data_IF_708208455532
#
_entry.id   IF_708208455532
#
_cell.length_a   1.000
_cell.length_b   1.000
_cell.length_c   1.000
_cell.angle_alpha   90.00
_cell.angle_beta   90.00
_cell.angle_gamma   90.00
#
_symmetry.space_group_name_H-M   'P 1'
#
loop_
_entity.id
_entity.type
_entity.pdbx_description
1 polymer ?
#
# COMPACT_ATOMS: atom_id res chain seq x y z
N UNK A 1 -0.65 36.88 9.86
CA UNK A 1 -1.97 37.19 9.00
C UNK A 1 -2.92 38.63 10.36
N UNK A 2 -2.61 39.58 9.10
CA UNK A 2 -3.57 41.15 9.73
C UNK A 2 -5.30 40.00 10.00
N UNK A 3 -5.64 41.52 10.96
CA UNK A 3 -7.16 41.05 11.32
C UNK A 3 -7.68 41.24 10.14
N UNK A 4 -7.96 41.91 9.15
CA UNK A 4 -8.52 42.46 7.59
C UNK A 4 -8.37 40.77 7.41
N UNK A 5 -7.73 40.36 7.18
CA UNK A 5 -7.46 38.67 6.42
C UNK A 5 -8.10 37.63 7.01
N UNK A 6 -8.24 38.18 8.24
CA UNK A 6 -9.53 37.36 8.87
C UNK A 6 -10.48 37.31 8.76
N UNK A 7 -10.97 38.43 8.79
CA UNK A 7 -12.30 38.76 8.23
C UNK A 7 -13.04 38.52 7.25
N UNK A 8 -12.24 39.00 6.26
CA UNK A 8 -12.43 38.31 4.60
C UNK A 8 -12.52 37.00 4.89
N UNK A 9 -11.64 36.05 4.93
CA UNK A 9 -11.75 34.69 5.04
C UNK A 9 -12.97 33.91 5.68
N UNK A 10 -13.05 34.90 6.75
CA UNK A 10 -14.70 34.32 7.53
C UNK A 10 -15.53 34.55 6.15
N UNK A 11 -15.41 35.90 5.98
CA UNK A 11 -16.67 36.43 4.86
C UNK A 11 -17.32 35.16 3.54
N UNK A 12 -15.87 34.93 2.87
CA UNK A 12 -16.19 33.85 2.08
C UNK A 12 -16.11 32.47 2.35
N UNK A 13 -15.49 31.79 3.54
CA UNK A 13 -16.60 30.84 3.80
C UNK A 13 -17.95 30.98 4.36
N UNK A 14 -18.33 32.04 4.96
CA UNK A 14 -19.45 32.31 4.85
C UNK A 14 -20.56 31.99 4.25
N UNK A 15 -19.84 32.53 2.93
CA UNK A 15 -21.03 32.35 1.69
C UNK A 15 -20.32 30.97 0.99
N UNK A 16 -19.70 30.24 1.23
CA UNK A 16 -19.80 28.79 0.73
C UNK A 16 -20.20 27.67 1.66
N UNK A 17 -20.27 27.94 2.87
CA UNK A 17 -21.16 27.17 3.93
C UNK A 17 -22.22 27.38 4.28
N UNK A 18 -22.80 29.04 3.80
CA UNK A 18 -24.02 29.13 3.58
C UNK A 18 -24.72 29.47 5.31
N UNK A 19 -26.11 29.42 5.43
CA UNK A 19 -26.24 28.88 6.81
C UNK A 19 -26.30 27.31 7.44
N UNK A 20 -25.51 26.88 6.75
CA UNK A 20 -25.43 25.00 7.22
C UNK A 20 -24.69 25.63 8.86
N UNK A 21 -24.89 24.82 9.62
CA UNK A 21 -23.87 24.76 11.22
C UNK A 21 -23.12 24.15 10.65
N UNK A 22 -21.36 24.81 11.32
CA UNK A 22 -20.06 24.24 10.87
C UNK A 22 -19.86 23.03 11.42
N UNK A 23 -20.70 22.11 10.67
CA UNK A 23 -20.61 20.61 11.72
C UNK A 23 -19.09 20.02 11.10
N UNK A 24 -18.09 20.65 10.88
CA UNK A 24 -17.14 20.58 10.40
C UNK A 24 -16.14 20.14 11.47
N UNK A 25 -16.53 20.56 12.81
CA UNK A 25 -15.77 19.83 14.07
C UNK A 25 -16.27 18.53 15.08
N UNK A 26 -17.99 18.33 14.55
CA UNK A 26 -18.63 16.63 14.60
C UNK A 26 -18.18 16.22 13.96
N UNK A 27 -17.69 16.13 12.66
CA UNK A 27 -17.30 15.70 11.15
C UNK A 27 -16.35 14.72 11.00
N UNK A 28 -15.17 15.64 11.97
CA UNK A 28 -14.11 15.41 12.13
C UNK A 28 -13.46 14.62 13.19
N UNK A 29 -14.17 14.93 14.24
CA UNK A 29 -14.71 13.54 15.62
C UNK A 29 -14.74 12.42 15.52
N UNK A 30 -16.01 12.10 14.63
CA UNK A 30 -16.20 10.77 14.17
C UNK A 30 -15.05 10.24 13.87
N UNK A 31 -14.45 10.41 12.97
CA UNK A 31 -13.53 9.35 12.06
C UNK A 31 -11.91 9.62 13.69
N UNK A 32 -12.03 10.19 14.31
CA UNK A 32 -10.76 10.07 15.45
C UNK A 32 -11.39 9.28 16.56
N UNK A 33 -12.76 9.10 16.87
CA UNK A 33 -13.79 7.99 17.62
C UNK A 33 -13.48 6.46 17.19
N UNK A 34 -13.89 6.64 15.98
CA UNK A 34 -13.72 5.22 15.35
C UNK A 34 -12.50 4.92 15.57
N UNK A 35 -11.06 5.34 14.68
CA UNK A 35 -10.01 5.58 14.84
C UNK A 35 -9.70 4.83 16.15
N UNK A 36 -10.44 5.15 17.39
CA UNK A 36 -9.81 5.08 18.41
C UNK A 36 -10.13 3.56 18.88
N UNK A 37 -11.60 3.20 18.77
CA UNK A 37 -12.31 1.86 19.02
C UNK A 37 -11.31 0.81 17.97
N UNK A 38 -11.00 1.31 16.94
CA UNK A 38 -10.82 0.47 16.05
C UNK A 38 -9.36 0.00 16.99
N UNK A 39 -8.22 0.70 16.88
CA UNK A 39 -6.77 0.66 17.25
C UNK A 39 -6.66 -0.06 18.83
N UNK A 40 -8.04 0.30 19.65
CA UNK A 40 -8.17 -0.64 21.12
C UNK A 40 -8.39 -2.28 20.63
N UNK A 41 -10.23 -2.40 20.29
CA UNK A 41 -10.24 -3.28 19.85
C UNK A 41 -9.56 -4.18 19.49
N UNK A 42 -8.91 -3.63 17.97
CA UNK A 42 -8.13 -4.82 17.27
C UNK A 42 -6.45 -4.57 16.96
N UNK A 43 -6.01 -3.47 17.46
CA UNK A 43 -4.83 -3.06 16.86
C UNK A 43 -4.17 -3.70 18.16
N UNK A 44 -4.61 -3.04 19.46
CA UNK A 44 -3.83 -3.97 20.78
C UNK A 44 -3.67 -5.49 20.80
N UNK A 45 -5.49 -6.34 20.64
CA UNK A 45 -5.04 -7.03 20.46
C UNK A 45 -3.67 -8.31 19.51
N UNK A 46 -3.82 -7.29 18.32
CA UNK A 46 -2.87 -7.90 17.14
C UNK A 46 -1.47 -7.66 17.54
N UNK A 47 -1.47 -6.27 18.09
CA UNK A 47 -0.28 -6.39 18.43
C UNK A 47 0.69 -7.29 19.93
N UNK A 48 -0.57 -7.72 20.15
CA UNK A 48 -0.07 -8.77 21.68
C UNK A 48 -0.11 -10.09 20.83
N UNK A 49 -0.56 -10.22 20.28
CA UNK A 49 -0.21 -11.34 19.53
C UNK A 49 1.03 -11.38 18.89
N UNK A 50 1.43 -10.32 18.34
CA UNK A 50 2.51 -10.35 17.60
C UNK A 50 3.62 -10.57 18.55
N UNK A 51 3.76 -9.65 19.91
CA UNK A 51 4.61 -9.79 21.21
C UNK A 51 4.52 -11.66 21.26
N UNK A 52 3.54 -12.13 21.59
CA UNK A 52 3.22 -13.01 22.10
C UNK A 52 4.11 -14.61 21.09
N UNK A 53 3.86 -14.22 20.19
CA UNK A 53 5.12 -14.69 19.10
C UNK A 53 6.18 -14.45 18.88
N UNK A 54 6.67 -13.26 19.09
CA UNK A 54 8.61 -12.91 18.95
C UNK A 54 8.63 -14.20 20.84
N UNK A 55 9.84 -14.39 20.69
CA UNK A 55 10.83 -15.21 21.43
C UNK A 55 11.47 -13.72 22.43
N UNK A 56 10.69 -13.51 23.27
CA UNK A 56 11.13 -12.75 24.44
C UNK A 56 12.94 -12.02 24.82
N UNK A 57 13.70 -13.70 24.64
CA UNK A 57 15.03 -13.78 24.56
C UNK A 57 15.87 -13.16 23.79
N UNK A 58 15.48 -13.23 22.48
CA UNK A 58 15.91 -13.05 21.09
C UNK A 58 15.72 -11.48 21.13
N UNK A 59 14.37 -10.92 21.54
CA UNK A 59 14.37 -9.73 21.50
C UNK A 59 15.08 -8.81 22.27
N UNK A 60 15.55 -9.03 23.41
CA UNK A 60 16.39 -8.62 24.18
C UNK A 60 17.64 -8.53 23.83
N UNK A 61 18.18 -9.71 23.75
CA UNK A 61 19.19 -9.39 23.30
C UNK A 61 19.93 -8.92 21.66
N UNK A 62 18.72 -8.68 21.13
CA UNK A 62 18.89 -8.22 19.52
C UNK A 62 18.50 -6.67 19.69
N UNK A 63 17.34 -6.45 20.37
CA UNK A 63 16.77 -5.12 20.61
C UNK A 63 17.94 -3.92 21.88
N UNK A 64 18.73 -4.64 22.07
CA UNK A 64 19.91 -3.28 23.15
C UNK A 64 20.92 -3.67 21.85
N UNK A 65 21.15 -3.91 20.59
CA UNK A 65 22.34 -4.06 19.75
C UNK A 65 22.03 -2.24 18.73
N UNK A 66 23.69 -1.91 18.68
CA UNK A 66 23.73 -0.83 17.81
C UNK A 66 22.71 -1.17 16.24
N UNK A 67 23.07 -2.44 15.89
CA UNK A 67 22.54 -2.69 14.77
C UNK A 67 20.86 -3.22 14.60
N UNK A 68 20.32 -3.10 15.79
CA UNK A 68 18.62 -3.07 15.72
C UNK A 68 18.57 -2.07 15.96
N UNK A 69 19.21 -0.83 16.85
CA UNK A 69 19.15 1.02 16.20
C UNK A 69 18.96 0.83 14.81
N UNK A 70 19.95 0.92 14.24
CA UNK A 70 20.56 0.97 13.09
C UNK A 70 19.35 0.11 11.71
N UNK A 71 19.10 -0.89 12.21
CA UNK A 71 17.97 -1.55 11.69
C UNK A 71 16.77 -0.95 11.31
N UNK A 72 15.99 -0.22 12.52
CA UNK A 72 14.83 0.48 13.03
C UNK A 72 15.09 2.17 12.34
N UNK A 73 16.06 2.52 12.58
CA UNK A 73 16.73 3.76 11.99
C UNK A 73 15.97 3.81 10.13
N UNK A 74 16.88 2.70 9.94
CA UNK A 74 16.78 2.36 8.08
C UNK A 74 15.61 1.88 7.75
N UNK A 75 14.85 1.07 8.51
CA UNK A 75 13.41 0.81 8.00
C UNK A 75 12.47 2.12 8.27
N UNK A 76 12.78 2.81 9.40
CA UNK A 76 11.63 4.52 9.55
C UNK A 76 12.01 5.02 8.30
N UNK A 77 13.27 5.05 7.29
CA UNK A 77 14.13 6.05 7.09
C UNK A 77 13.11 5.89 5.41
N UNK A 78 13.16 4.60 5.11
CA UNK A 78 12.65 3.80 4.12
C UNK A 78 11.05 3.78 4.08
N UNK A 79 10.20 3.93 5.24
CA UNK A 79 8.91 4.31 5.12
C UNK A 79 8.96 5.75 4.71
N UNK A 80 9.30 6.77 5.36
CA UNK A 80 9.13 8.07 5.10
C UNK A 80 9.37 8.25 3.66
N UNK A 81 10.36 7.35 3.10
CA UNK A 81 10.94 7.70 1.68
C UNK A 81 9.87 7.12 0.82
N UNK A 82 8.91 6.15 1.38
CA UNK A 82 7.75 5.51 0.86
C UNK A 82 6.67 6.80 1.18
N UNK A 83 6.27 7.39 2.06
CA UNK A 83 5.74 8.54 1.85
C UNK A 83 5.91 9.68 1.14
N UNK A 84 6.76 10.08 1.13
CA UNK A 84 7.49 11.00 0.27
C UNK A 84 6.67 10.73 -1.36
N UNK A 85 7.32 9.40 -1.47
CA UNK A 85 6.86 8.96 -3.09
C UNK A 85 5.09 9.34 -3.11
N UNK A 86 4.75 8.65 -2.15
CA UNK A 86 3.04 9.33 -2.18
C UNK A 86 2.31 10.28 -1.96
N UNK A 87 3.54 10.93 -1.93
CA UNK A 87 3.21 12.71 -1.19
C UNK A 87 3.03 13.28 -3.01
N UNK A 88 3.97 12.62 -3.86
CA UNK A 88 4.36 13.26 -5.24
C UNK A 88 2.70 13.18 -6.00
N UNK A 89 2.02 11.88 -5.48
CA UNK A 89 0.57 12.01 -6.25
C UNK A 89 -0.68 12.45 -5.67
N UNK A 90 -0.20 11.94 -4.43
CA UNK A 90 -1.54 12.34 -3.62
C UNK A 90 -1.13 13.21 -1.94
N UNK A 91 -0.82 14.12 -2.37
CA UNK A 91 -0.51 15.27 -1.16
C UNK A 91 -1.21 15.57 0.29
N UNK A 92 -1.11 16.07 1.14
CA UNK A 92 -1.48 16.13 2.43
C UNK A 92 -2.67 17.40 2.15
N UNK A 93 -2.30 18.37 1.17
CA UNK A 93 -2.62 19.51 1.66
C UNK A 93 -4.10 19.34 0.00
N UNK A 94 -5.04 18.82 0.66
CA UNK A 94 -6.10 18.92 -0.56
C UNK A 94 -7.31 19.25 -0.33
N UNK A 95 -7.98 20.70 -0.50
CA UNK A 95 -9.12 20.98 -0.50
C UNK A 95 -9.81 20.54 -1.12
N UNK A 96 -11.30 20.33 -0.95
CA UNK A 96 -12.19 20.13 -1.94
C UNK A 96 -12.43 21.16 -3.05
N UNK A 97 -12.84 21.00 -4.32
CA UNK A 97 -12.75 21.74 -5.52
C UNK A 97 -13.32 23.10 -5.52
N UNK A 98 -14.61 23.20 -4.62
CA UNK A 98 -14.94 24.55 -4.63
C UNK A 98 -14.74 25.40 -3.95
N UNK A 99 -13.77 25.28 -2.57
CA UNK A 99 -13.18 25.67 -2.02
C UNK A 99 -11.37 26.26 -2.39
N UNK A 100 -11.19 25.17 -3.30
CA UNK A 100 -9.92 26.08 -4.47
C UNK A 100 -10.11 26.68 -5.47
N UNK A 101 -11.67 27.19 -5.80
CA UNK A 101 -11.67 27.88 -7.05
C UNK A 101 -12.57 29.01 -6.35
N UNK A 102 -13.01 29.13 -5.11
CA UNK A 102 -13.90 30.18 -4.56
C UNK A 102 -12.77 31.06 -4.01
N UNK A 103 -11.67 30.12 -2.58
CA UNK A 103 -10.85 30.70 -1.60
C UNK A 103 -9.75 30.84 -2.19
N UNK A 104 -8.83 29.66 -2.85
CA UNK A 104 -7.87 29.36 -3.54
C UNK A 104 -7.34 30.57 -4.50
N UNK A 105 -7.73 30.73 -5.64
CA UNK A 105 -8.01 31.37 -6.48
C UNK A 105 -8.06 33.16 -5.80
N UNK A 106 -8.83 33.18 -5.41
CA UNK A 106 -8.26 34.76 -5.06
C UNK A 106 -7.25 35.56 -4.68
N UNK A 107 -6.94 36.61 -4.68
CA UNK A 107 -5.52 37.18 -4.19
C UNK A 107 -4.77 37.09 -3.23
N UNK A 108 -5.89 36.36 -1.98
CA UNK A 108 -5.17 35.79 -1.08
C UNK A 108 -4.26 35.10 -1.14
N UNK A 109 -2.73 34.97 0.01
CA UNK A 109 -2.14 34.55 -0.12
C UNK A 109 -1.84 32.74 -0.07
N UNK A 110 -1.38 32.05 -0.65
CA UNK A 110 -2.05 30.57 -0.46
C UNK A 110 -1.52 30.26 1.20
N UNK A 111 -0.51 30.68 1.56
CA UNK A 111 0.29 30.24 2.88
C UNK A 111 -0.99 30.32 4.01
N UNK A 112 -2.37 31.42 3.95
CA UNK A 112 -3.64 31.67 4.60
C UNK A 112 -4.11 30.36 4.05
N UNK A 113 -4.82 30.31 3.00
CA UNK A 113 -5.91 30.09 2.65
C UNK A 113 -5.63 28.65 2.78
N UNK A 114 -4.44 27.83 2.85
CA UNK A 114 -4.72 26.36 2.78
C UNK A 114 -3.80 25.65 4.55
N UNK A 115 -3.68 26.52 5.24
CA UNK A 115 -2.66 26.69 6.59
C UNK A 115 -4.33 25.88 7.63
N UNK A 116 -5.31 25.84 7.14
CA UNK A 116 -6.24 25.16 7.83
C UNK A 116 -6.40 23.26 7.51
N UNK A 117 -6.35 23.24 6.38
CA UNK A 117 -6.06 21.68 5.63
C UNK A 117 -4.44 21.66 6.20
N UNK A 118 -3.46 21.86 5.95
CA UNK A 118 -2.50 21.53 6.81
C UNK A 118 -2.19 20.99 7.79
N UNK A 119 -3.01 22.07 8.71
CA UNK A 119 -2.81 21.70 10.27
C UNK A 119 -3.63 20.55 10.80
N UNK A 120 -5.03 20.24 9.88
CA UNK A 120 -5.77 19.26 10.10
C UNK A 120 -4.67 17.68 9.62
N UNK A 121 -4.51 17.67 8.28
CA UNK A 121 -3.42 16.82 7.97
C UNK A 121 -2.09 16.53 8.90
N UNK A 122 -1.76 17.46 9.06
CA UNK A 122 -0.16 17.60 10.02
C UNK A 122 -0.77 16.51 11.67
N UNK A 123 -2.17 17.30 12.13
CA UNK A 123 -3.19 17.03 13.24
C UNK A 123 -3.48 15.50 13.28
N UNK A 124 -3.85 14.90 11.92
CA UNK A 124 -4.29 13.64 11.59
C UNK A 124 -2.69 12.78 11.62
N UNK A 125 -2.09 12.81 10.94
CA UNK A 125 -0.67 12.25 11.13
C UNK A 125 0.04 11.74 12.43
N UNK A 126 0.08 12.95 13.32
CA UNK A 126 0.62 13.37 14.47
C UNK A 126 -0.50 12.23 15.59
N UNK A 127 -1.92 12.38 15.31
CA UNK A 127 -2.57 11.62 16.17
C UNK A 127 -2.48 10.19 15.86
N UNK A 128 -2.48 9.85 14.51
CA UNK A 128 -2.52 8.52 13.78
C UNK A 128 -1.34 7.67 14.11
N UNK A 129 0.04 8.54 14.42
CA UNK A 129 1.52 7.86 15.30
C UNK A 129 1.03 7.84 16.21
N UNK A 130 0.46 8.54 16.99
CA UNK A 130 0.64 8.67 18.67
C UNK A 130 -0.67 7.40 18.81
N UNK A 131 -1.75 7.12 18.10
CA UNK A 131 -2.31 5.87 18.10
C UNK A 131 -1.54 4.61 18.25
N UNK A 132 -0.32 4.66 16.87
CA UNK A 132 0.39 3.99 16.57
C UNK A 132 1.23 3.21 17.84
N UNK A 133 2.11 4.11 18.29
CA UNK A 133 2.89 4.13 19.38
C UNK A 133 2.14 3.37 20.24
N UNK A 134 0.95 4.04 20.73
CA UNK A 134 -0.07 3.96 22.08
C UNK A 134 -0.50 2.25 21.89
N UNK A 135 -0.60 1.39 20.62
CA UNK A 135 -1.03 0.32 20.29
C UNK A 135 -0.14 -0.27 20.67
N UNK A 136 1.44 -0.40 19.83
CA UNK A 136 2.61 -0.63 20.37
C UNK A 136 2.99 -0.52 21.15
N UNK A 137 2.48 -0.01 22.23
CA UNK A 137 3.11 0.51 23.52
C UNK A 137 2.52 -0.39 24.28
N UNK A 138 1.01 -0.16 24.36
CA UNK A 138 0.45 -0.89 25.12
C UNK A 138 0.04 -2.78 24.52
N UNK A 139 0.02 -3.11 23.24
CA UNK A 139 0.98 -4.80 23.39
C UNK A 139 1.64 -5.09 23.84
N UNK A 140 2.79 -4.61 23.83
CA UNK A 140 4.14 -4.63 24.70
C UNK A 140 4.13 -4.93 25.82
N UNK A 141 3.33 -3.91 26.93
CA UNK A 141 2.99 -3.89 27.82
C UNK A 141 2.36 -4.85 28.71
N UNK A 142 1.24 -5.43 28.02
CA UNK A 142 0.29 -6.31 28.90
C UNK A 142 0.79 -7.21 28.15
N UNK A 143 2.16 -7.95 26.99
CA UNK A 143 2.61 -9.10 27.26
C UNK A 143 3.54 -9.27 27.81
N UNK A 144 4.16 -8.39 29.15
CA UNK A 144 5.37 -8.00 29.77
C UNK A 144 6.59 -8.04 29.01
N UNK A 145 6.69 -7.64 28.00
CA UNK A 145 7.34 -7.50 26.72
C UNK A 145 8.32 -6.33 27.02
N UNK A 146 7.96 -5.36 27.59
CA UNK A 146 8.84 -4.33 28.13
C UNK A 146 7.83 -3.69 29.72
N UNK A 147 8.17 -2.62 30.46
CA UNK A 147 7.69 -2.30 31.54
C UNK A 147 6.69 -1.35 30.86
N UNK A 148 5.36 -1.08 31.64
CA UNK A 148 4.55 -0.09 31.27
C UNK A 148 5.02 1.43 31.25
N UNK A 149 5.98 1.83 32.04
CA UNK A 149 6.98 2.62 32.00
C UNK A 149 7.20 2.88 30.34
N UNK A 150 7.19 2.03 29.21
CA UNK A 150 7.90 2.51 28.17
C UNK A 150 6.76 2.79 26.73
N UNK A 151 5.54 2.53 27.47
CA UNK A 151 4.60 3.09 27.18
C UNK A 151 4.46 4.64 26.34
N UNK A 152 5.11 5.41 27.42
CA UNK A 152 4.91 7.04 27.31
C UNK A 152 5.93 7.00 26.16
N UNK A 153 7.25 6.37 26.09
CA UNK A 153 8.44 6.97 25.26
C UNK A 153 7.94 6.46 23.31
N UNK A 154 7.33 4.97 23.85
CA UNK A 154 6.93 4.97 22.57
C UNK A 154 5.24 5.22 21.79
N UNK A 155 4.48 6.15 22.72
CA UNK A 155 3.20 6.87 22.27
C UNK A 155 4.31 7.95 21.79
N UNK A 156 5.06 8.66 22.48
CA UNK A 156 5.81 10.00 22.12
C UNK A 156 6.23 9.77 21.02
N UNK A 157 7.34 8.73 20.97
CA UNK A 157 7.91 8.41 19.83
C UNK A 157 7.34 8.28 18.41
N UNK A 158 6.31 7.67 18.64
CA UNK A 158 4.99 7.29 17.51
C UNK A 158 4.31 8.45 17.09
N UNK A 159 3.95 9.67 17.97
CA UNK A 159 3.41 10.91 17.77
C UNK A 159 4.62 11.79 16.77
N UNK A 160 5.56 11.82 17.28
CA UNK A 160 7.15 12.19 16.74
C UNK A 160 6.91 11.72 14.91
N UNK A 161 7.12 10.52 15.30
CA UNK A 161 6.55 9.90 13.34
C UNK A 161 5.84 10.26 13.17
N UNK A 162 4.55 10.54 13.41
CA UNK A 162 3.58 11.52 12.87
C UNK A 162 3.70 12.46 12.26
N UNK A 163 4.71 13.35 13.03
CA UNK A 163 5.15 14.64 12.18
C UNK A 163 6.38 14.55 11.52
N UNK A 164 6.99 13.49 11.46
CA UNK A 164 8.26 13.35 10.25
C UNK A 164 7.09 12.75 8.51
N UNK A 165 6.23 12.19 9.02
CA UNK A 165 5.28 11.20 8.16
C UNK A 165 4.53 12.69 7.22
N UNK A 166 4.11 13.74 8.33
CA UNK A 166 3.48 15.13 7.55
C UNK A 166 4.38 15.59 7.23
N UNK A 167 5.38 16.12 7.46
CA UNK A 167 6.83 16.62 6.91
C UNK A 167 6.71 15.93 5.78
N UNK A 168 7.33 14.81 5.52
CA UNK A 168 7.64 13.95 4.69
C UNK A 168 6.92 14.55 3.18
N UNK A 169 5.44 13.83 3.82
CA UNK A 169 4.25 14.11 2.50
C UNK A 169 4.47 15.16 1.97
N UNK A 170 4.15 16.30 2.69
CA UNK A 170 4.25 17.74 2.11
C UNK A 170 5.54 17.64 1.35
N UNK A 171 6.75 17.42 1.67
CA UNK A 171 7.83 17.70 0.64
C UNK A 171 7.35 17.05 -0.32
N UNK A 172 7.18 15.31 -0.52
CA UNK A 172 6.45 14.85 -1.54
C UNK A 172 5.51 15.60 -2.14
N UNK A 173 4.63 16.64 -1.90
CA UNK A 173 3.72 16.70 -2.90
C UNK A 173 4.45 18.65 -3.91
N UNK A 174 5.03 18.78 -2.60
CA UNK A 174 5.99 20.16 -3.90
C UNK A 174 6.91 19.13 -4.85
N UNK A 175 7.50 18.19 -4.58
CA UNK A 175 8.29 17.73 -6.07
C UNK A 175 7.19 17.07 -6.77
N UNK A 176 5.87 16.74 -6.87
CA UNK A 176 5.21 16.49 -7.55
C UNK A 176 4.60 17.40 -8.53
N UNK A 177 4.73 18.76 -8.73
CA UNK A 177 3.57 19.64 -9.30
C UNK A 177 4.39 20.23 -10.32
N UNK A 178 4.15 19.93 -11.48
CA UNK A 178 4.76 20.88 -12.28
C UNK A 178 5.51 21.94 -12.12
N UNK A 179 6.50 22.58 -12.46
CA UNK A 179 7.12 23.66 -12.60
C UNK A 179 8.29 24.32 -11.28
N UNK A 180 7.59 23.14 -10.13
CA UNK A 180 8.47 23.59 -9.05
C UNK A 180 10.19 22.89 -9.33
N UNK A 181 11.34 23.67 -9.85
CA UNK A 181 12.31 23.17 -9.80
C UNK A 181 12.94 22.56 -8.57
N UNK A 182 13.41 21.60 -8.76
CA UNK A 182 14.32 21.19 -7.01
C UNK A 182 15.19 22.31 -6.92
N UNK A 183 14.77 22.65 -5.35
CA UNK A 183 15.90 23.76 -5.06
C UNK A 183 17.12 23.58 -5.67
N UNK A 184 17.75 24.60 -6.19
CA UNK A 184 19.35 24.27 -6.68
C UNK A 184 19.45 24.64 -5.68
N UNK A 185 20.91 23.45 -5.41
CA UNK A 185 21.67 23.68 -3.57
C UNK A 185 22.84 24.72 -4.24
N UNK A 186 22.05 25.92 -4.19
CA UNK A 186 22.71 27.07 -5.25
C UNK A 186 22.52 27.81 -4.45
N UNK A 187 21.90 28.03 -3.00
CA UNK A 187 21.58 28.58 -2.38
C UNK A 187 22.32 28.78 -0.82
N UNK A 188 23.84 28.59 -1.13
CA UNK A 188 24.84 29.09 -0.12
C UNK A 188 24.70 30.66 0.41
N UNK A 189 23.65 30.84 0.72
CA UNK A 189 23.57 32.48 0.97
C UNK A 189 22.77 32.21 2.10
N UNK A 190 22.54 32.22 3.76
CA UNK A 190 21.81 32.77 4.34
C UNK A 190 20.55 32.24 5.29
N UNK A 191 20.50 30.65 4.57
CA UNK A 191 19.47 29.55 5.36
C UNK A 191 19.59 29.38 6.84
N UNK A 192 20.75 29.98 7.83
CA UNK A 192 20.78 29.80 8.95
C UNK A 192 20.30 30.38 10.01
N UNK A 193 18.94 30.89 9.74
CA UNK A 193 18.31 31.24 10.92
C UNK A 193 16.42 31.25 10.86
N UNK A 194 16.26 30.40 9.24
CA UNK A 194 14.70 30.12 8.86
C UNK A 194 13.67 29.08 10.06
N UNK A 195 13.02 29.32 11.13
CA UNK A 195 12.46 28.31 12.15
C UNK A 195 11.45 27.49 10.66
N UNK A 196 11.44 26.11 11.39
CA UNK A 196 10.51 25.21 11.14
C UNK A 196 9.35 25.69 10.52
N UNK A 197 8.57 26.34 11.42
CA UNK A 197 7.59 27.43 10.91
C UNK A 197 7.69 27.99 9.60
N UNK A 198 8.42 29.32 9.03
CA UNK A 198 8.95 29.76 8.38
C UNK A 198 9.32 28.31 7.09
N UNK A 199 9.93 27.95 7.10
CA UNK A 199 10.12 27.07 6.05
C UNK A 199 8.51 26.12 5.81
N UNK A 200 7.67 26.29 6.45
CA UNK A 200 6.62 25.16 6.31
C UNK A 200 5.44 26.06 5.83
N UNK A 201 5.34 27.50 6.30
CA UNK A 201 4.37 28.70 5.30
C UNK A 201 4.85 29.05 3.88
N UNK A 202 6.36 28.98 3.75
CA UNK A 202 6.87 29.18 2.48
C UNK A 202 6.60 28.13 1.58
N UNK A 203 6.74 26.67 1.90
CA UNK A 203 6.18 25.41 1.37
C UNK A 203 4.40 25.88 0.61
N UNK A 204 3.64 25.76 1.95
CA UNK A 204 2.08 26.45 1.14
C UNK A 204 1.72 27.12 0.45
N UNK A 205 3.06 28.21 0.11
CA UNK A 205 3.04 29.29 -0.96
C UNK A 205 3.20 29.18 -2.13
N UNK A 206 4.12 27.95 -2.01
CA UNK A 206 4.93 27.37 -3.54
C UNK A 206 3.94 26.22 -3.87
N UNK A 207 2.95 26.20 -3.65
CA UNK A 207 1.58 24.99 -4.09
C UNK A 207 1.15 25.64 -5.38
N UNK A 208 0.99 25.11 -6.31
CA UNK A 208 0.22 25.55 -7.22
C UNK A 208 -1.50 24.81 -7.22
N UNK A 209 -2.04 25.72 -8.01
CA UNK A 209 -3.31 25.50 -8.51
C UNK A 209 -4.08 24.68 -9.16
N UNK A 210 -3.36 24.56 -10.42
CA UNK A 210 -3.81 23.80 -10.83
C UNK A 210 -3.35 22.11 -10.76
N UNK A 211 -2.00 22.14 -10.01
CA UNK A 211 -2.02 20.66 -9.51
C UNK A 211 -3.30 20.84 -8.22
N UNK A 212 -3.30 21.21 -7.46
CA UNK A 212 -4.55 21.13 -6.29
C UNK A 212 -5.95 20.84 -6.95
N UNK A 213 -6.16 21.82 -7.88
CA UNK A 213 -7.32 20.60 -8.66
C UNK A 213 -7.20 19.40 -9.31
N UNK A 214 -5.91 19.54 -9.61
CA UNK A 214 -5.95 18.09 -10.26
C UNK A 214 -6.18 16.97 -9.05
N UNK A 215 -5.03 17.12 -7.90
CA UNK A 215 -4.81 15.46 -7.15
C UNK A 215 -6.66 15.96 -5.80
N UNK A 216 -7.14 17.42 -6.29
CA UNK A 216 -8.99 16.98 -5.69
C UNK A 216 -9.79 16.35 -6.30
N UNK A 217 -9.73 16.55 -7.92
CA UNK A 217 -10.62 15.98 -8.63
C UNK A 217 -10.20 14.81 -8.55
N UNK A 218 -9.29 14.24 -8.69
CA UNK A 218 -8.21 12.12 -8.69
C UNK A 218 -9.11 11.97 -7.28
N UNK A 219 -8.71 12.69 -6.62
CA UNK A 219 -9.41 12.05 -4.84
C UNK A 219 -10.76 11.69 -5.01
N UNK A 220 -11.36 12.75 -5.37
CA UNK A 220 -12.81 12.77 -5.72
C UNK A 220 -13.90 11.51 -6.82
N UNK A 221 -12.64 11.16 -7.69
CA UNK A 221 -13.09 10.17 -8.22
C UNK A 221 -12.56 8.82 -8.07
N UNK A 222 -11.18 8.87 -7.10
CA UNK A 222 -10.96 7.34 -6.54
C UNK A 222 -11.89 7.07 -5.35
N UNK A 223 -12.60 7.86 -4.41
CA UNK A 223 -13.33 8.28 -3.84
C UNK A 223 -14.26 7.28 -4.41
N UNK A 224 -15.59 8.17 -5.39
CA UNK A 224 -16.35 7.73 -6.13
C UNK A 224 -16.29 6.34 -6.60
N UNK A 225 -15.49 6.49 -7.06
CA UNK A 225 -14.73 4.98 -7.59
C UNK A 225 -15.03 3.32 -6.90
N UNK A 226 -14.28 3.86 -5.75
CA UNK A 226 -13.86 2.49 -4.90
C UNK A 226 -15.37 2.61 -4.42
N UNK A 227 -16.10 3.16 -3.80
CA UNK A 227 -17.85 3.05 -3.16
C UNK A 227 -18.62 2.38 -4.69
N UNK A 228 -18.35 3.08 -5.78
CA UNK A 228 -19.02 2.28 -6.64
C UNK A 228 -18.97 1.12 -7.12
N UNK A 229 -18.19 0.56 -6.77
CA UNK A 229 -17.05 -1.01 -6.84
C UNK A 229 -16.23 -0.95 -8.44
N UNK A 230 -15.92 0.14 -8.76
CA UNK A 230 -15.04 0.38 -10.15
C UNK A 230 -13.63 0.50 -9.85
N UNK A 231 -12.86 -0.59 -9.81
CA UNK A 231 -11.50 -0.38 -9.08
C UNK A 231 -11.05 -0.09 -10.66
N UNK A 232 -11.30 -0.31 -12.37
CA UNK A 232 -10.51 0.29 -13.32
C UNK A 232 -10.71 1.56 -13.41
N UNK A 233 -11.58 2.52 -12.89
CA UNK A 233 -11.57 3.89 -13.00
C UNK A 233 -10.43 4.80 -11.59
N UNK A 234 -10.37 3.89 -10.43
CA UNK A 234 -9.19 4.12 -9.56
C UNK A 234 -7.87 3.75 -10.47
N UNK A 235 -7.68 2.59 -10.65
CA UNK A 235 -6.49 2.23 -11.22
C UNK A 235 -5.61 3.40 -12.51
N UNK A 236 -7.01 3.55 -13.33
CA UNK A 236 -6.39 4.21 -14.42
C UNK A 236 -6.19 6.03 -13.99
N UNK A 237 -7.24 6.52 -13.10
CA UNK A 237 -6.65 7.53 -12.29
C UNK A 237 -5.39 7.47 -11.89
N UNK A 238 -4.77 6.58 -11.03
CA UNK A 238 -3.53 6.59 -10.12
C UNK A 238 -2.84 6.16 -10.64
N UNK A 239 -2.77 5.61 -12.45
CA UNK A 239 -2.05 5.73 -13.17
C UNK A 239 -0.56 6.35 -13.88
N UNK A 240 0.40 6.39 -13.48
CA UNK A 240 1.25 7.57 -14.01
C UNK A 240 1.73 7.46 -15.60
N UNK A 241 2.27 8.96 -16.10
CA UNK A 241 2.38 8.41 -17.24
C UNK A 241 3.46 7.79 -17.67
N UNK A 242 3.43 7.33 -18.61
CA UNK A 242 4.85 6.28 -19.13
C UNK A 242 5.28 7.05 -19.30
N UNK A 243 6.69 7.14 -18.88
CA UNK A 243 7.98 7.81 -19.06
C UNK A 243 9.51 7.00 -19.05
N UNK A 244 9.12 5.55 -19.11
CA UNK A 244 10.39 5.03 -20.01
C UNK A 244 9.87 4.21 -21.05
N UNK A 245 11.16 4.03 -21.79
CA UNK A 245 11.06 2.58 -23.00
C UNK A 245 9.68 3.12 -24.34
N UNK A 246 9.73 4.37 -24.43
CA UNK A 246 8.25 5.11 -25.41
C UNK A 246 8.78 4.26 -26.52
N UNK A 247 10.18 4.40 -27.22
CA UNK A 247 10.56 4.01 -28.27
C UNK A 247 10.72 2.46 -28.59
N UNK A 248 10.44 1.67 -27.31
CA UNK A 248 10.57 0.49 -27.84
C UNK A 248 9.24 -0.31 -28.43
N UNK A 249 9.17 -0.66 -29.52
CA UNK A 249 8.39 -1.37 -30.06
C UNK A 249 7.81 -2.71 -29.32
N UNK A 250 6.98 -3.33 -29.57
CA UNK A 250 6.19 -4.78 -29.73
C UNK A 250 7.09 -5.50 -30.38
N UNK A 251 7.51 -6.49 -30.70
CA UNK A 251 8.07 -7.41 -31.27
C UNK A 251 7.42 -8.64 -31.67
N UNK A 252 7.13 -8.58 -32.99
CA UNK A 252 5.97 -9.88 -33.81
C UNK A 252 6.71 -11.43 -33.51
N UNK A 253 5.73 -11.87 -32.82
CA UNK A 253 5.86 -13.67 -32.36
C UNK A 253 4.80 -14.25 -32.54
N UNK A 254 4.51 -15.14 -31.85
CA UNK A 254 3.77 -16.33 -31.76
C UNK A 254 2.87 -16.05 -30.72
N UNK A 255 1.78 -16.14 -30.88
CA UNK A 255 0.69 -15.12 -29.89
C UNK A 255 -0.01 -15.45 -28.62
N UNK A 256 0.82 -16.36 -28.12
CA UNK A 256 0.93 -16.63 -26.45
C UNK A 256 2.07 -15.60 -26.34
N UNK A 257 3.51 -15.85 -27.29
CA UNK A 257 5.06 -15.61 -26.70
C UNK A 257 4.87 -13.68 -26.92
N UNK A 258 3.66 -13.19 -27.91
CA UNK A 258 3.15 -11.82 -27.64
C UNK A 258 2.74 -11.06 -26.40
N UNK A 259 2.21 -11.79 -26.11
CA UNK A 259 1.30 -11.60 -24.96
C UNK A 259 2.47 -11.48 -23.78
N UNK A 260 2.99 -12.70 -23.34
CA UNK A 260 4.22 -12.36 -22.82
C UNK A 260 5.25 -10.94 -22.83
N UNK A 261 5.34 -10.82 -24.07
CA UNK A 261 6.92 -10.01 -24.51
C UNK A 261 5.84 -8.38 -23.81
N UNK A 262 5.02 -8.42 -24.24
CA UNK A 262 3.92 -6.83 -23.89
C UNK A 262 3.95 -7.10 -22.72
N UNK A 263 3.37 -7.98 -21.61
CA UNK A 263 3.81 -7.40 -20.37
C UNK A 263 5.06 -7.26 -19.78
N UNK A 264 6.15 -8.03 -20.31
CA UNK A 264 7.32 -7.27 -19.88
C UNK A 264 8.28 -5.95 -20.81
N UNK A 265 7.35 -5.94 -21.91
CA UNK A 265 7.60 -4.44 -22.51
C UNK A 265 6.63 -3.42 -21.59
N UNK A 266 5.20 -3.67 -20.79
CA UNK A 266 4.78 -2.98 -20.04
C UNK A 266 5.53 -2.65 -18.66
N UNK A 267 6.36 -4.03 -17.78
CA UNK A 267 7.32 -3.36 -16.93
C UNK A 267 8.82 -2.78 -17.49
N UNK A 268 9.13 -2.60 -18.43
CA UNK A 268 9.95 -1.75 -18.70
C UNK A 268 9.30 -0.31 -18.83
N UNK A 269 8.21 -0.25 -19.23
CA UNK A 269 7.24 1.28 -19.18
C UNK A 269 7.45 1.94 -17.70
N UNK A 270 6.97 0.83 -16.88
CA UNK A 270 6.93 0.94 -15.46
C UNK A 270 8.11 0.55 -15.05
N UNK A 271 8.71 0.91 -14.37
CA UNK A 271 10.26 0.78 -13.94
C UNK A 271 10.04 0.64 -12.81
N UNK A 272 9.25 1.03 -11.85
CA UNK A 272 9.20 1.16 -10.24
C UNK A 272 8.11 -0.02 -10.10
N UNK A 273 7.33 -0.34 -11.33
CA UNK A 273 6.93 -1.71 -10.72
C UNK A 273 7.35 -3.09 -10.68
N UNK A 274 8.25 -2.83 -11.06
CA UNK A 274 9.43 -3.83 -11.33
C UNK A 274 10.53 -3.59 -10.52
N UNK A 275 10.86 -2.44 -10.00
CA UNK A 275 12.00 -2.85 -8.98
C UNK A 275 10.57 -2.90 -7.19
N UNK A 276 9.66 -2.27 -7.31
CA UNK A 276 8.63 -2.60 -6.04
C UNK A 276 8.70 -3.79 -5.93
N UNK A 277 8.20 -4.85 -7.14
CA UNK A 277 7.86 -6.04 -7.61
C UNK A 277 9.29 -6.78 -6.73
N UNK A 278 9.99 -6.57 -7.36
CA UNK A 278 11.14 -7.22 -6.79
C UNK A 278 11.91 -7.37 -5.15
N UNK A 279 11.41 -6.23 -4.95
CA UNK A 279 12.05 -6.23 -3.81
C UNK A 279 11.14 -6.24 -2.59
N UNK A 280 9.93 -6.48 -2.70
CA UNK A 280 8.59 -7.45 -1.96
C UNK A 280 8.74 -8.34 -2.43
N UNK A 281 9.03 -9.25 -3.47
CA UNK A 281 8.79 -10.47 -4.06
C UNK A 281 10.14 -11.34 -3.15
N UNK A 282 11.23 -10.71 -3.17
CA UNK A 282 12.84 -11.15 -2.79
C UNK A 282 12.63 -10.80 -0.82
N UNK A 283 12.24 -9.78 -0.06
CA UNK A 283 12.02 -10.02 1.25
C UNK A 283 10.57 -10.85 1.18
N UNK A 284 9.48 -10.85 0.70
CA UNK A 284 8.33 -11.68 1.25
C UNK A 284 8.56 -13.11 1.15
N UNK A 285 9.59 -13.49 -0.26
CA UNK A 285 10.18 -15.08 0.00
C UNK A 285 11.32 -15.30 0.71
N UNK A 286 12.35 -14.72 1.12
CA UNK A 286 13.29 -14.89 1.98
C UNK A 286 12.19 -14.86 3.56
N UNK A 287 11.34 -14.03 3.77
CA UNK A 287 10.66 -13.80 5.01
C UNK A 287 10.00 -15.51 5.13
N UNK A 288 9.12 -15.49 3.90
CA UNK A 288 8.84 -17.22 4.04
C UNK A 288 9.63 -18.66 4.30
N UNK A 289 10.73 -18.73 3.57
CA UNK A 289 11.96 -19.42 3.51
C UNK A 289 12.26 -19.42 5.12
N UNK A 290 12.87 -18.68 5.43
CA UNK A 290 13.21 -18.46 7.35
C UNK A 290 12.19 -18.83 7.95
N UNK A 291 11.07 -18.45 7.70
CA UNK A 291 9.78 -18.46 8.85
C UNK A 291 9.65 -20.25 9.09
N UNK A 292 10.19 -20.63 7.79
CA UNK A 292 9.99 -22.64 7.63
C UNK A 292 11.35 -23.06 8.30
N UNK A 293 12.40 -22.23 8.80
CA UNK A 293 13.39 -22.78 9.25
C UNK A 293 13.27 -23.64 10.92
N UNK A 294 12.50 -22.62 11.84
CA UNK A 294 12.15 -23.54 12.98
C UNK A 294 10.93 -23.08 13.33
N UNK A 295 10.68 -24.01 13.94
CA UNK A 295 9.31 -24.58 15.07
C UNK A 295 8.78 -23.47 15.95
N UNK A 296 9.93 -22.59 16.38
CA UNK A 296 9.72 -21.19 17.02
C UNK A 296 9.05 -20.20 16.32
N UNK A 297 9.26 -20.36 15.04
CA UNK A 297 8.89 -19.18 14.06
C UNK A 297 7.20 -18.97 14.59
N UNK A 298 7.14 -17.79 15.02
CA UNK A 298 5.38 -17.00 15.03
C UNK A 298 4.70 -17.23 13.45
N UNK A 299 3.55 -17.38 13.33
CA UNK A 299 2.40 -17.38 12.63
C UNK A 299 2.37 -15.97 11.60
N UNK A 300 2.76 -15.63 12.67
CA UNK A 300 2.42 -13.63 12.03
C UNK A 300 3.67 -13.02 10.98
N UNK A 301 5.09 -14.45 11.27
CA UNK A 301 5.86 -13.94 10.00
C UNK A 301 5.60 -14.62 8.80
N UNK A 302 5.26 -15.95 8.58
CA UNK A 302 4.61 -16.35 7.26
C UNK A 302 3.60 -15.11 6.58
N UNK A 303 2.48 -14.96 7.41
CA UNK A 303 1.72 -13.73 7.36
C UNK A 303 1.85 -12.59 6.59
N UNK A 304 3.11 -12.18 7.03
CA UNK A 304 3.41 -10.91 6.69
C UNK A 304 4.06 -10.87 5.67
N UNK A 305 5.27 -12.26 5.37
CA UNK A 305 5.95 -12.42 3.90
C UNK A 305 5.02 -12.79 3.06
N UNK A 306 3.71 -13.52 3.09
CA UNK A 306 3.05 -13.69 2.16
C UNK A 306 2.75 -12.45 1.60
N UNK A 307 1.81 -11.55 2.61
CA UNK A 307 1.37 -10.01 2.50
C UNK A 307 2.53 -9.58 1.41
N UNK A 308 3.57 -9.25 1.93
CA UNK A 308 4.89 -8.91 1.19
C UNK A 308 4.73 -9.75 -0.66
N UNK A 309 4.81 -11.41 -0.46
CA UNK A 309 4.63 -11.86 -1.81
C UNK A 309 3.69 -11.71 -2.85
N UNK A 310 1.73 -11.42 -2.17
CA UNK A 310 0.98 -10.96 -2.62
C UNK A 310 1.34 -9.91 -3.44
N UNK A 311 2.02 -8.62 -2.64
CA UNK A 311 1.93 -7.00 -3.21
C UNK A 311 2.92 -7.15 -4.12
N UNK A 312 4.01 -8.05 -4.15
CA UNK A 312 5.13 -8.11 -5.09
C UNK A 312 4.60 -8.51 -6.38
N UNK A 313 4.26 -9.66 -6.20
CA UNK A 313 3.89 -10.48 -7.49
C UNK A 313 2.56 -9.71 -8.45
N UNK A 314 1.38 -9.11 -7.52
CA UNK A 314 0.60 -8.06 -8.14
C UNK A 314 1.37 -7.28 -8.82
N UNK A 315 2.30 -6.33 -8.21
CA UNK A 315 2.68 -5.66 -9.57
C UNK A 315 2.66 -6.04 -11.03
N UNK A 316 3.66 -7.55 -11.19
CA UNK A 316 3.60 -8.17 -12.30
C UNK A 316 2.55 -8.37 -13.03
N UNK A 317 1.47 -8.21 -12.77
CA UNK A 317 -0.21 -9.05 -12.85
C UNK A 317 -0.72 -7.64 -13.87
N UNK A 318 -0.02 -6.67 -13.85
CA UNK A 318 -0.70 -5.63 -14.56
C UNK A 318 -1.20 -5.94 -16.13
N UNK A 319 -0.96 -6.99 -17.04
CA UNK A 319 -1.32 -7.56 -18.53
C UNK A 319 -2.44 -8.27 -17.79
N UNK A 320 -2.61 -9.40 -16.98
CA UNK A 320 -3.67 -9.95 -16.47
C UNK A 320 -4.99 -8.92 -16.39
N UNK A 321 -4.65 -8.08 -15.49
CA UNK A 321 -5.97 -6.94 -15.33
C UNK A 321 -6.08 -6.26 -16.30
N UNK A 322 -5.79 -5.94 -16.93
CA UNK A 322 -5.84 -5.26 -18.07
C UNK A 322 -6.79 -5.75 -19.58
N UNK A 323 -6.00 -7.51 -19.35
CA UNK A 323 -6.84 -8.43 -20.00
C UNK A 323 -8.63 -8.48 -19.58
N UNK A 324 -8.64 -8.17 -18.08
CA UNK A 324 -9.97 -8.64 -17.33
C UNK A 324 -10.79 -7.49 -17.93
N UNK A 325 -9.73 -5.96 -17.76
CA UNK A 325 -10.69 -5.24 -17.73
C UNK A 325 -11.36 -4.82 -19.31
N UNK A 326 -10.86 -5.65 -20.60
CA UNK A 326 -11.14 -6.00 -21.59
C UNK A 326 -11.79 -6.68 -21.93
N UNK A 327 -12.68 -7.71 -21.13
CA UNK A 327 -13.92 -8.39 -21.01
C UNK A 327 -14.99 -8.00 -22.15
N UNK A 328 -15.38 -8.78 -23.08
CA UNK A 328 -16.32 -7.89 -23.47
C UNK A 328 -15.78 -7.24 -25.15
N UNK A 329 -14.59 -7.57 -25.83
CA UNK A 329 -13.79 -6.84 -26.55
C UNK A 329 -13.39 -7.69 -27.63
N UNK A 330 -13.51 -7.81 -28.97
CA UNK A 330 -12.89 -9.24 -29.99
C UNK A 330 -11.86 -9.29 -29.99
N UNK A 331 -11.55 -10.80 -30.10
CA UNK A 331 -9.98 -11.19 -30.11
C UNK A 331 -9.20 -10.89 -30.82
N UNK A 332 -8.35 -10.03 -30.78
CA UNK A 332 -6.99 -9.27 -31.26
C UNK A 332 -6.53 -10.44 -32.13
N UNK A 333 -6.14 -11.78 -31.48
CA UNK A 333 -4.76 -12.83 -31.20
C UNK A 333 -5.61 -13.97 -32.16
N UNK A 334 -7.06 -14.12 -31.92
CA UNK A 334 -8.00 -15.61 -31.91
C UNK A 334 -8.05 -16.29 -31.07
N UNK A 335 -7.14 -16.57 -30.16
CA UNK A 335 -6.56 -17.15 -29.52
C UNK A 335 -8.15 -17.45 -28.21
N UNK A 336 -8.22 -18.43 -27.46
CA UNK A 336 -9.44 -18.24 -26.28
C UNK A 336 -8.83 -17.47 -24.94
N UNK A 337 -10.58 -16.49 -24.51
CA UNK A 337 -9.85 -15.86 -23.32
C UNK A 337 -9.28 -16.56 -22.37
N UNK A 338 -9.47 -17.62 -21.90
CA UNK A 338 -8.85 -18.39 -21.05
C UNK A 338 -7.57 -18.73 -20.93
N UNK A 339 -7.38 -18.98 -22.90
CA UNK A 339 -5.22 -19.24 -22.76
C UNK A 339 -4.63 -17.55 -22.82
N UNK A 340 -5.56 -16.41 -23.15
CA UNK A 340 -4.78 -15.64 -23.19
C UNK A 340 -4.64 -14.70 -21.76
N UNK A 341 -5.66 -15.42 -20.90
CA UNK A 341 -5.42 -15.26 -18.94
C UNK A 341 -4.38 -16.13 -18.67
N UNK A 342 -4.34 -16.98 -19.26
CA UNK A 342 -3.27 -17.56 -18.89
C UNK A 342 -1.65 -17.26 -18.80
N UNK A 343 -1.75 -17.08 -20.57
CA UNK A 343 -0.31 -16.22 -21.06
C UNK A 343 -0.31 -15.00 -20.18
N UNK A 344 -0.74 -14.16 -19.86
CA UNK A 344 -0.68 -13.41 -18.82
C UNK A 344 0.34 -13.52 -17.26
N UNK A 345 -0.25 -14.66 -16.95
CA UNK A 345 0.48 -15.16 -15.92
C UNK A 345 2.20 -16.15 -16.08
N UNK A 346 2.63 -15.59 -17.63
CA UNK A 346 4.35 -16.02 -17.69
C UNK A 346 4.91 -15.35 -17.01
N UNK A 347 4.98 -13.96 -17.18
CA UNK A 347 5.81 -12.89 -16.88
C UNK A 347 5.90 -13.27 -14.96
N UNK A 348 4.47 -12.46 -14.78
CA UNK A 348 4.66 -12.78 -13.02
C UNK A 348 5.14 -13.77 -12.75
N UNK A 349 5.15 -15.11 -12.86
CA UNK A 349 5.48 -16.60 -12.29
C UNK A 349 6.56 -16.97 -12.60
N UNK A 350 7.41 -15.94 -13.97
CA UNK A 350 8.88 -16.26 -13.94
C UNK A 350 9.63 -15.44 -13.62
N UNK A 351 9.15 -13.78 -13.02
CA UNK A 351 9.39 -13.49 -11.93
C UNK A 351 9.70 -13.53 -10.48
N UNK A 352 8.68 -14.64 -9.80
CA UNK A 352 8.76 -15.05 -9.03
C UNK A 352 9.38 -16.13 -9.01
N UNK A 353 9.50 -17.20 -9.82
CA UNK A 353 10.80 -18.21 -9.68
C UNK A 353 11.82 -17.80 -10.26
N UNK A 354 12.34 -16.75 -10.52
CA UNK A 354 13.98 -16.41 -10.73
C UNK A 354 13.99 -15.67 -9.35
N UNK A 355 13.23 -14.68 -8.55
CA UNK A 355 13.29 -13.96 -7.53
C UNK A 355 13.66 -15.06 -6.57
N UNK A 356 12.71 -16.12 -6.27
CA UNK A 356 12.95 -17.14 -5.39
C UNK A 356 13.62 -17.45 -5.05
N UNK A 357 14.71 -18.22 -6.50
CA UNK A 357 16.10 -19.02 -6.82
C UNK A 357 17.25 -17.89 -5.94
N UNK A 358 16.95 -16.84 -6.77
CA UNK A 358 18.26 -16.10 -6.45
C UNK A 358 18.31 -15.41 -5.13
N UNK A 359 17.14 -15.51 -4.21
CA UNK A 359 17.18 -15.11 -3.05
C UNK A 359 17.43 -16.27 -1.86
N UNK A 360 17.15 -17.67 -2.71
CA UNK A 360 17.39 -19.25 -2.01
C UNK A 360 19.34 -19.30 -1.95
N UNK A 361 19.81 -18.70 -3.62
CA UNK A 361 20.89 -18.87 -3.32
C UNK A 361 22.05 -17.77 -2.56
N UNK A 362 20.92 -17.00 -2.52
CA UNK A 362 21.66 -15.69 -1.37
C UNK A 362 20.89 -16.42 -0.09
N UNK A 363 20.51 -16.75 0.45
CA UNK A 363 20.31 -17.52 1.92
C UNK A 363 21.25 -18.73 1.89
N UNK A 364 21.23 -19.89 1.05
CA UNK A 364 22.18 -20.68 0.92
C UNK A 364 24.44 -20.20 1.13
N UNK A 365 24.34 -18.78 0.22
CA UNK A 365 25.91 -18.51 0.36
C UNK A 365 25.78 -17.70 1.95
N UNK A 366 24.57 -17.56 2.70
CA UNK A 366 24.76 -17.12 4.17
C UNK A 366 24.67 -18.35 5.35
N UNK A 367 24.55 -19.37 4.73
CA UNK A 367 24.22 -20.79 5.42
C UNK A 367 22.80 -20.83 6.19
N UNK A 368 21.95 -20.51 5.55
CA UNK A 368 20.69 -20.33 5.68
C UNK A 368 19.57 -21.11 5.02
N UNK A 369 19.96 -22.32 4.62
CA UNK A 369 19.35 -22.73 3.29
C UNK A 369 18.73 -24.28 3.66
N UNK A 370 17.65 -24.21 3.10
CA UNK A 370 16.61 -25.65 3.20
C UNK A 370 15.91 -25.81 1.84
N UNK A 371 16.40 -26.77 1.75
CA UNK A 371 15.67 -27.22 0.45
C UNK A 371 13.93 -27.13 0.12
N UNK A 372 13.40 -27.88 1.71
CA UNK A 372 12.33 -27.76 1.45
C UNK A 372 11.38 -26.53 1.44
N UNK A 373 12.11 -25.62 1.90
CA UNK A 373 11.81 -24.17 2.43
C UNK A 373 11.42 -23.49 0.45
N UNK A 374 12.78 -24.21 -0.19
CA UNK A 374 12.47 -24.03 -1.53
C UNK A 374 11.41 -23.86 -1.99
N UNK A 375 11.25 -25.61 -2.33
CA UNK A 375 9.96 -25.96 -2.88
C UNK A 375 9.00 -25.11 -2.13
N UNK A 376 8.42 -24.95 -0.98
CA UNK A 376 7.48 -24.69 -0.43
C UNK A 376 7.39 -22.78 -0.94
N UNK A 377 8.39 -22.00 -1.23
CA UNK A 377 8.04 -20.66 -1.94
C UNK A 377 7.75 -20.84 -3.23
N UNK A 378 8.67 -22.03 -3.61
CA UNK A 378 8.31 -21.84 -5.66
C UNK A 378 6.46 -22.45 -5.60
N UNK A 379 6.28 -23.56 -4.49
CA UNK A 379 5.12 -23.78 -4.58
C UNK A 379 3.85 -22.79 -4.20
N UNK A 380 4.20 -21.48 -3.24
CA UNK A 380 3.28 -20.46 -3.22
C UNK A 380 3.08 -19.19 -4.56
N UNK A 381 3.93 -19.62 -5.51
CA UNK A 381 3.66 -19.18 -6.62
C UNK A 381 2.69 -19.02 -7.43
N UNK A 382 2.11 -20.86 -7.31
CA UNK A 382 0.54 -20.99 -7.43
C UNK A 382 -0.12 -20.63 -7.14
N UNK A 383 -0.41 -20.69 -5.64
CA UNK A 383 -1.13 -19.92 -5.00
C UNK A 383 -1.54 -18.45 -5.18
N UNK A 384 -0.15 -17.52 -5.51
CA UNK A 384 0.04 -16.22 -5.84
C UNK A 384 -0.86 -15.91 -7.32
N UNK A 385 -0.69 -16.86 -8.17
CA UNK A 385 -1.22 -16.74 -9.48
C UNK A 385 -2.68 -16.66 -9.70
N UNK A 386 -3.21 -18.25 -8.91
CA UNK A 386 -4.36 -18.24 -8.60
C UNK A 386 -5.12 -17.43 -8.13
N UNK A 387 -4.63 -16.68 -6.92
CA UNK A 387 -5.25 -15.46 -5.99
C UNK A 387 -5.26 -14.49 -7.15
N UNK A 388 -4.30 -14.19 -7.95
CA UNK A 388 -4.58 -12.86 -8.58
C UNK A 388 -5.18 -13.24 -9.89
N UNK A 389 -5.44 -14.76 -10.75
CA UNK A 389 -6.79 -14.88 -11.47
C UNK A 389 -7.91 -14.39 -10.86
N UNK A 390 -8.11 -14.64 -9.45
CA UNK A 390 -9.39 -14.84 -8.96
C UNK A 390 -9.65 -12.73 -8.64
N UNK A 391 -8.36 -11.91 -8.23
CA UNK A 391 -8.50 -10.94 -8.06
C UNK A 391 -8.81 -9.81 -9.20
N UNK A 392 -8.01 -10.14 -10.75
CA UNK A 392 -8.55 -9.37 -11.82
C UNK A 392 -10.01 -9.96 -12.38
N UNK A 393 -10.73 -11.41 -12.29
CA UNK A 393 -12.07 -11.44 -12.92
C UNK A 393 -12.99 -11.69 -11.70
N UNK A 394 -12.71 -11.25 -10.78
CA UNK A 394 -13.92 -11.06 -9.54
C UNK A 394 -15.24 -10.49 -10.38
N UNK A 395 -15.43 -9.49 -10.87
CA UNK A 395 -15.83 -8.81 -11.44
C UNK A 395 -16.91 -7.11 -10.46
N UNK A 396 -17.58 -6.55 -10.89
CA UNK A 396 -18.07 -5.64 -10.07
C UNK A 396 -18.90 -6.63 -8.69
N UNK A 397 -18.95 -6.09 -7.67
CA UNK A 397 -19.42 -6.24 -6.22
C UNK A 397 -21.10 -6.80 -6.52
N UNK A 398 -21.89 -7.74 -5.60
CA UNK A 398 -22.63 -8.28 -6.18
C UNK A 398 -23.70 -6.92 -5.49
N UNK A 399 -24.69 -6.75 -5.89
CA UNK A 399 -26.04 -5.61 -5.83
C UNK A 399 -25.87 -5.44 -3.87
N UNK A 400 -26.22 -6.53 -3.12
CA UNK A 400 -26.40 -6.57 -1.77
C UNK A 400 -25.16 -5.69 -1.16
N UNK A 401 -24.02 -5.66 -1.83
CA UNK A 401 -23.04 -4.98 -0.99
C UNK A 401 -23.67 -3.15 -0.70
N UNK A 402 -23.94 -2.97 -1.61
CA UNK A 402 -24.67 -1.35 -1.98
C UNK A 402 -25.95 -1.52 -0.52
N UNK A 403 -26.69 -1.91 -0.10
CA UNK A 403 -27.57 -2.48 0.59
C UNK A 403 -26.93 -1.93 1.84
N UNK A 404 -28.20 -0.94 3.00
CA UNK A 404 -28.11 -0.36 4.22
C UNK A 404 -27.73 -1.31 5.42
N UNK A 405 -27.54 -2.42 5.37
CA UNK A 405 -27.19 -3.33 6.19
C UNK A 405 -25.64 -3.79 5.80
N UNK A 406 -25.40 -4.33 4.89
CA UNK A 406 -23.53 -4.39 4.50
C UNK A 406 -22.92 -3.48 4.25
N UNK A 407 -23.22 -2.57 3.69
CA UNK A 407 -22.64 -1.08 3.19
C UNK A 407 -20.64 -1.66 3.10
N UNK A 408 -20.33 -0.92 3.62
CA UNK A 408 -18.25 -0.46 3.46
C UNK A 408 -17.76 -1.73 3.90
N UNK A 409 -18.40 -2.86 4.70
CA UNK A 409 -17.59 -3.79 5.70
C UNK A 409 -17.59 -5.11 4.38
N UNK A 410 -18.72 -4.75 3.92
CA UNK A 410 -18.98 -6.12 2.68
C UNK A 410 -18.16 -5.99 1.70
N UNK A 411 -18.59 -4.33 1.02
CA UNK A 411 -17.40 -3.99 -0.32
C UNK A 411 -15.78 -4.36 0.65
N UNK A 412 -15.60 -3.91 1.54
CA UNK A 412 -13.83 -4.45 2.02
C UNK A 412 -13.27 -6.27 2.14
N UNK A 413 -14.19 -6.83 2.27
CA UNK A 413 -14.61 -8.13 2.29
C UNK A 413 -14.41 -8.57 0.59
N UNK A 414 -15.30 -8.08 -0.08
CA UNK A 414 -14.74 -8.53 -1.60
C UNK A 414 -14.23 -8.41 -2.09
N UNK A 415 -13.33 -6.82 -2.03
CA UNK A 415 -11.89 -6.18 -2.61
C UNK A 415 -10.65 -7.54 -1.53
N UNK A 416 -10.65 -7.64 -0.43
CA UNK A 416 -9.82 -8.05 0.66
C UNK A 416 -9.98 -9.90 -0.46
N UNK A 417 -11.16 -9.86 -0.57
CA UNK A 417 -11.31 -11.79 -0.46
C UNK A 417 -9.78 -12.70 -1.44
N UNK A 418 -9.21 -12.24 -2.52
CA UNK A 418 -8.22 -12.98 -3.15
C UNK A 418 -6.98 -12.71 -2.23
N UNK A 419 -6.88 -11.47 -1.52
CA UNK A 419 -5.72 -11.52 -0.79
C UNK A 419 -5.91 -12.81 0.48
N UNK A 420 -7.39 -12.73 1.16
CA UNK A 420 -7.39 -13.45 2.28
C UNK A 420 -7.23 -15.11 1.82
N UNK A 421 -7.68 -15.49 0.63
CA UNK A 421 -7.09 -16.61 0.18
C UNK A 421 -5.73 -16.96 0.22
N UNK A 422 -4.77 -15.83 -0.33
CA UNK A 422 -3.05 -16.37 -0.49
C UNK A 422 -3.05 -16.10 1.33
N UNK A 423 -3.63 -15.29 2.16
CA UNK A 423 -2.99 -15.30 3.57
C UNK A 423 -3.55 -16.54 4.40
N UNK A 424 -4.52 -16.90 4.45
CA UNK A 424 -5.00 -17.89 5.20
C UNK A 424 -4.67 -19.04 4.51
N UNK A 425 -4.82 -19.57 3.38
CA UNK A 425 -4.11 -21.14 2.57
C UNK A 425 -2.30 -21.11 2.95
N UNK A 426 -1.95 -20.18 2.49
CA UNK A 426 -0.72 -19.84 2.98
C UNK A 426 0.05 -19.93 4.44
N UNK A 427 -0.60 -19.07 5.27
CA UNK A 427 -0.14 -19.22 6.76
C UNK A 427 -0.24 -20.25 7.29
N UNK A 428 -1.54 -20.74 7.46
CA UNK A 428 -2.22 -21.94 7.95
C UNK A 428 -1.17 -23.15 7.19
N UNK A 429 -1.22 -23.47 6.01
CA UNK A 429 -0.35 -24.13 5.95
C UNK A 429 1.49 -24.22 5.63
N UNK A 430 1.82 -23.08 6.08
CA UNK A 430 3.02 -22.71 6.66
C UNK A 430 3.35 -23.06 7.99
N UNK A 431 2.91 -22.73 8.72
CA UNK A 431 2.67 -22.88 10.41
C UNK A 431 2.21 -24.43 10.70
N UNK A 432 1.45 -25.28 9.41
CA UNK A 432 1.48 -26.48 9.93
C UNK A 432 2.66 -26.99 9.41
N UNK A 433 3.23 -26.93 8.44
CA UNK A 433 4.48 -27.85 7.73
C UNK A 433 5.71 -27.59 8.71
N UNK A 434 5.49 -26.32 9.64
CA UNK A 434 7.11 -26.20 10.71
C UNK A 434 6.95 -27.04 11.76
N UNK A 435 5.98 -27.29 11.94
CA UNK A 435 5.15 -28.22 13.46
C UNK A 435 5.02 -29.59 12.91
N UNK A 436 5.32 -29.92 11.63
CA UNK A 436 4.90 -31.40 11.17
C UNK A 436 5.77 -32.41 10.96
N UNK A 437 5.75 -33.55 11.42
CA UNK A 437 6.81 -34.48 11.10
C UNK A 437 6.98 -34.79 9.95
N UNK A 438 6.32 -34.48 9.19
CA UNK A 438 5.91 -34.55 7.63
C UNK A 438 5.71 -33.59 6.79
N UNK A 439 6.68 -32.50 6.65
CA UNK A 439 6.45 -31.10 6.30
C UNK A 439 5.94 -31.28 4.30
N UNK A 440 6.80 -32.10 3.56
CA UNK A 440 5.77 -32.78 2.44
C UNK A 440 4.62 -33.38 2.65
N UNK A 441 3.92 -33.84 3.10
CA UNK A 441 2.55 -34.38 3.09
C UNK A 441 1.81 -32.88 3.14
N UNK A 442 2.07 -32.16 4.08
CA UNK A 442 1.54 -30.57 4.24
C UNK A 442 1.90 -29.83 2.96
N UNK A 443 2.76 -29.72 2.47
CA UNK A 443 3.01 -29.41 0.95
C UNK A 443 1.81 -30.02 -0.14
N UNK A 444 2.02 -31.30 0.01
CA UNK A 444 0.44 -31.73 -1.01
C UNK A 444 -0.66 -31.16 -0.52
N UNK A 445 -1.22 -30.96 0.55
CA UNK A 445 -2.40 -30.60 1.03
C UNK A 445 -2.22 -28.83 0.33
N UNK A 446 -1.25 -28.09 0.60
CA UNK A 446 -1.10 -26.62 0.44
C UNK A 446 -1.26 -26.85 -1.87
N UNK A 447 -0.97 -27.85 -1.98
CA UNK A 447 -1.08 -27.49 -3.58
C UNK A 447 -2.64 -28.62 -3.87
N UNK A 448 -3.38 -28.97 -3.31
CA UNK A 448 -4.71 -29.49 -3.45
C UNK A 448 -5.42 -27.85 -3.20
N UNK A 449 -5.29 -27.72 -2.03
CA UNK A 449 -5.64 -25.73 -1.55
C UNK A 449 -5.56 -25.08 -2.67
N UNK A 450 -4.22 -24.81 -3.18
CA UNK A 450 -3.91 -24.26 -4.22
C UNK A 450 -4.75 -24.30 -5.65
N UNK A 451 -4.70 -25.31 -5.99
CA UNK A 451 -5.51 -25.67 -7.12
C UNK A 451 -7.08 -25.44 -7.27
N UNK A 452 -7.66 -25.64 -6.08
CA UNK A 452 -8.79 -25.17 -6.00
C UNK A 452 -8.96 -24.00 -6.05
N UNK A 453 -7.98 -22.55 -5.25
CA UNK A 453 -8.17 -21.61 -5.39
C UNK A 453 -7.99 -21.25 -6.63
N UNK A 454 -6.91 -21.82 -7.65
CA UNK A 454 -6.82 -21.70 -8.94
C UNK A 454 -8.03 -21.80 -9.90
N UNK A 455 -8.25 -23.02 -9.83
CA UNK A 455 -9.54 -23.12 -9.96
C UNK A 455 -10.94 -22.27 -10.11
N UNK A 456 -10.81 -21.49 -8.89
CA UNK A 456 -11.88 -21.18 -9.18
C UNK A 456 -11.41 -19.45 -9.58
N UNK A 457 -10.33 -19.34 -9.93
CA UNK A 457 -9.84 -17.83 -10.40
C UNK A 457 -10.21 -18.21 -11.86
N UNK A 458 -10.01 -19.97 -12.62
CA UNK A 458 -10.34 -20.38 -13.73
C UNK A 458 -11.81 -20.03 -14.13
N UNK A 459 -12.63 -20.31 -13.60
CA UNK A 459 -13.77 -20.30 -13.00
C UNK A 459 -14.48 -18.93 -13.22
N UNK A 460 -14.21 -17.98 -12.65
CA UNK A 460 -14.63 -16.61 -12.73
C UNK A 460 -14.01 -15.77 -14.01
N UNK A 461 -12.68 -16.42 -14.84
CA UNK A 461 -12.21 -16.07 -16.37
C UNK A 461 -13.35 -16.89 -17.39
N UNK A 462 -13.93 -17.72 -16.86
CA UNK A 462 -15.62 -18.67 -17.57
C UNK A 462 -16.23 -17.86 -18.07
N UNK A 463 -16.63 -17.29 -16.78
CA UNK A 463 -18.01 -16.41 -16.33
C UNK A 463 -17.47 -15.24 -16.88
N UNK A 464 -16.95 -14.56 -17.13
CA UNK A 464 -16.25 -13.35 -18.15
C UNK A 464 -16.34 -13.53 -19.29
N UNK A 465 -16.21 -14.93 -19.77
CA UNK A 465 -16.22 -15.30 -21.31
C UNK A 465 -17.56 -14.99 -22.03
N UNK A 466 -18.43 -15.95 -20.94
CA UNK A 466 -19.93 -16.33 -21.41
C UNK A 466 -20.60 -14.77 -21.46
N UNK A 467 -20.45 -13.47 -20.47
CA UNK A 467 -21.03 -12.56 -21.08
C UNK A 467 -20.21 -11.42 -21.90
N UNK A 468 -19.00 -11.85 -22.89
CA UNK A 468 -18.84 -10.99 -23.77
C UNK A 468 -19.10 -11.89 -24.98
#
# INVERSE_FOLDING_TARGET
MTGEQKAQLRRVRAAILGNRPDTSASSTLYPVYVAVIAAGTYGVPATQQLFRSIDQKWLAEHLQTPAAAIAAVVLAALLLTVVRFVGQVHGPVVPPLPYLELVVASPMPRKVTLARNWRLSSAGCTFGGLLVGLVLGSGGAITNMFPPVVMLPTTLGGALLGVFVAEFWLRGQLRGQPGTAPPSTSATGSEHGASMRGRRLNALALLDISGLKRQSASNVTIGGAVLAGDLRTVRLDAARPTTSARRVRLRAGGPLMVIARRDVLGLRRAPWSAVFGLGFTAAGSAGLMLSLLSPHTSTIAPLVSLLLCHLGFGTWCEGLRLHADNSGTSRLLGLPYRDTALAHLAVPVLGWTLTTVAVSAGLSLAGLFNPAALVWALGTGALLAGTHLMAAFRGLPPIGVFGPQAGVLSMIFWYSKPLLATLLVGTVMAAWAVRSPAPLSVFAWMLILTTGVFAWGLALVGKRDRRS
#
